data_IF_004582047074
#
_entry.id   IF_004582047074
#
_cell.length_a   1.000
_cell.length_b   1.000
_cell.length_c   1.000
_cell.angle_alpha   90.00
_cell.angle_beta   90.00
_cell.angle_gamma   90.00
#
_symmetry.space_group_name_H-M   'P 1'
#
loop_
_entity.id
_entity.type
_entity.pdbx_description
1 polymer ?
#
# COMPACT_ATOMS: atom_id res chain seq x y z
N UNK A 1 1.24 23.50 -42.49
CA UNK A 1 0.42 22.41 -42.05
C UNK A 1 1.34 21.14 -41.37
N UNK A 2 2.49 21.69 -40.56
CA UNK A 2 2.95 20.47 -39.95
C UNK A 2 3.04 20.26 -38.53
N UNK A 3 2.40 21.36 -37.95
CA UNK A 3 2.04 21.00 -36.40
C UNK A 3 1.22 20.05 -35.76
N UNK A 4 0.52 19.55 -37.09
CA UNK A 4 -0.32 18.42 -36.47
C UNK A 4 0.37 17.39 -36.08
N UNK A 5 1.29 16.98 -36.69
CA UNK A 5 2.01 15.53 -36.39
C UNK A 5 2.73 15.61 -34.86
N UNK A 6 3.16 17.39 -34.39
CA UNK A 6 3.41 17.62 -33.07
C UNK A 6 2.54 17.33 -31.84
N UNK A 7 1.28 17.52 -32.16
CA UNK A 7 0.77 17.23 -31.46
C UNK A 7 0.06 15.78 -30.72
N UNK A 8 0.59 15.16 -31.91
CA UNK A 8 0.29 13.52 -31.52
C UNK A 8 1.90 12.77 -30.52
N UNK A 9 2.63 13.26 -30.36
CA UNK A 9 3.40 12.71 -29.60
C UNK A 9 3.70 13.54 -28.44
N UNK A 10 2.92 13.83 -28.24
CA UNK A 10 2.57 14.98 -26.70
C UNK A 10 1.09 13.53 -25.71
N UNK A 11 0.56 12.77 -26.49
CA UNK A 11 -0.40 12.55 -25.65
C UNK A 11 0.02 10.67 -25.55
N UNK A 12 1.08 10.37 -25.80
CA UNK A 12 1.74 9.00 -25.58
C UNK A 12 2.42 8.92 -24.66
N UNK A 13 2.89 9.90 -24.20
CA UNK A 13 3.99 10.13 -23.00
C UNK A 13 3.24 9.78 -21.78
N UNK A 14 1.52 9.96 -21.52
CA UNK A 14 0.95 10.19 -20.43
C UNK A 14 0.51 8.36 -19.88
N UNK A 15 0.69 7.84 -21.02
CA UNK A 15 0.49 6.76 -20.09
C UNK A 15 1.81 5.52 -19.77
N UNK A 16 2.49 6.34 -19.36
CA UNK A 16 3.91 5.21 -18.49
C UNK A 16 3.83 5.71 -17.38
N UNK A 17 3.90 4.72 -16.55
CA UNK A 17 4.32 4.81 -15.00
C UNK A 17 3.17 4.51 -14.43
N UNK A 18 2.11 3.88 -15.34
CA UNK A 18 0.71 3.87 -14.14
C UNK A 18 0.38 2.88 -13.37
N UNK A 19 1.48 1.61 -13.63
CA UNK A 19 1.28 0.18 -12.93
C UNK A 19 2.47 0.24 -12.07
N UNK A 20 3.46 1.03 -11.54
CA UNK A 20 4.30 0.48 -10.49
C UNK A 20 4.04 -0.16 -8.92
N UNK A 21 3.03 -0.15 -8.52
CA UNK A 21 2.50 -0.85 -7.66
C UNK A 21 0.88 -1.20 -7.64
N UNK A 22 1.10 -2.80 -8.01
CA UNK A 22 -0.01 -3.30 -8.57
C UNK A 22 -0.67 -4.01 -7.09
N UNK A 23 -0.14 -4.29 -6.03
CA UNK A 23 -0.88 -4.98 -5.07
C UNK A 23 -0.12 -4.71 -4.04
N UNK A 24 -1.21 -4.48 -3.07
CA UNK A 24 -0.48 -4.65 -1.91
C UNK A 24 -1.37 -5.44 -1.30
N UNK A 25 -1.10 -6.22 -0.58
CA UNK A 25 -1.74 -7.02 0.84
C UNK A 25 -1.53 -6.91 2.40
N UNK A 26 -2.04 -7.20 3.07
CA UNK A 26 -3.47 -7.01 3.25
C UNK A 26 -3.50 -5.33 2.84
N UNK A 27 -5.07 -4.93 2.19
CA UNK A 27 -5.06 -3.57 1.96
C UNK A 27 -5.68 -2.97 3.29
N UNK A 28 -5.98 -3.22 4.28
CA UNK A 28 -6.10 -2.34 5.40
C UNK A 28 -5.99 -3.37 6.93
N UNK A 29 -6.13 -2.78 7.75
CA UNK A 29 -5.99 -3.41 9.54
C UNK A 29 -6.46 -2.61 10.02
N UNK A 30 -6.77 -3.02 11.43
CA UNK A 30 -7.83 -3.13 12.29
C UNK A 30 -6.91 -2.12 13.40
N UNK A 31 -7.18 -0.88 13.98
CA UNK A 31 -6.65 -0.69 15.28
C UNK A 31 -6.84 -0.94 16.15
N UNK A 32 -6.02 -1.20 17.52
CA UNK A 32 -6.91 -2.14 18.57
C UNK A 32 -6.51 -3.21 18.84
N UNK A 33 -5.83 -3.94 17.61
CA UNK A 33 -5.56 -4.99 17.63
C UNK A 33 -4.93 -5.52 18.33
N UNK A 34 -4.96 -6.89 18.96
CA UNK A 34 -3.88 -7.76 20.21
C UNK A 34 -2.61 -7.70 18.95
N UNK A 35 -2.54 -7.62 17.91
CA UNK A 35 -1.33 -8.03 16.65
C UNK A 35 -1.40 -6.37 16.11
N UNK A 36 -0.47 -5.95 16.68
CA UNK A 36 -0.33 -4.49 16.49
C UNK A 36 1.07 -4.57 14.99
N UNK A 37 1.28 -5.50 14.73
CA UNK A 37 2.54 -5.39 13.91
C UNK A 37 2.17 -6.28 12.77
N UNK A 38 2.12 -5.91 11.83
CA UNK A 38 0.97 -6.12 10.66
C UNK A 38 2.06 -5.80 9.32
N UNK A 39 2.14 -7.36 8.66
CA UNK A 39 3.27 -7.36 7.74
C UNK A 39 2.55 -6.83 6.87
N UNK A 40 2.84 -6.21 5.24
CA UNK A 40 2.45 -6.26 4.32
C UNK A 40 3.02 -6.35 3.02
N UNK A 41 2.76 -7.06 2.35
CA UNK A 41 2.91 -7.52 0.82
C UNK A 41 2.82 -6.17 -0.34
N UNK A 42 4.24 -6.19 -0.94
CA UNK A 42 3.79 -4.76 -2.02
C UNK A 42 4.37 -5.98 -3.21
N UNK A 43 3.67 -5.59 -4.28
CA UNK A 43 3.90 -5.97 -5.49
C UNK A 43 3.83 -5.48 -6.65
N UNK A 44 4.51 -5.32 -7.43
CA UNK A 44 4.81 -4.38 -8.99
C UNK A 44 6.01 -4.62 -9.60
N UNK A 45 6.13 -4.82 -10.41
CA UNK A 45 7.07 -4.57 -11.22
C UNK A 45 7.96 -4.18 -11.21
N UNK A 46 9.25 -4.81 -10.84
CA UNK A 46 10.92 -3.92 -10.25
C UNK A 46 10.58 -2.99 -9.14
N UNK A 47 9.73 -3.65 -8.41
CA UNK A 47 9.74 -2.43 -7.46
C UNK A 47 10.75 -2.42 -6.20
N UNK A 48 11.48 -3.49 -5.82
CA UNK A 48 12.72 -3.43 -4.94
C UNK A 48 13.47 -2.64 -4.96
N UNK A 49 13.72 -1.70 -6.27
CA UNK A 49 14.81 -1.03 -6.19
C UNK A 49 14.22 0.38 -5.38
N UNK A 50 13.40 0.58 -5.24
CA UNK A 50 12.56 1.83 -4.51
C UNK A 50 12.32 1.87 -3.23
N UNK A 51 12.15 3.17 -2.62
CA UNK A 51 12.42 2.92 -1.18
C UNK A 51 11.07 3.09 -0.82
N UNK A 52 10.62 2.52 0.23
CA UNK A 52 9.72 2.54 0.76
C UNK A 52 9.61 3.77 1.82
N UNK A 53 8.34 4.36 1.82
CA UNK A 53 7.78 4.98 2.99
C UNK A 53 6.63 5.22 3.18
N UNK A 54 6.02 5.09 4.83
CA UNK A 54 4.60 5.12 4.69
C UNK A 54 4.39 6.29 6.04
N UNK A 55 3.69 7.18 5.29
CA UNK A 55 3.31 8.48 6.18
C UNK A 55 2.06 8.22 7.61
N UNK A 56 3.05 8.29 8.76
CA UNK A 56 2.14 8.13 10.03
C UNK A 56 2.20 7.10 10.62
N UNK A 57 2.97 5.73 9.72
CA UNK A 57 3.18 4.24 10.49
C UNK A 57 4.11 3.61 10.50
N UNK A 58 5.19 3.56 11.39
CA UNK A 58 6.06 3.52 11.24
C UNK A 58 6.13 2.07 11.18
N UNK A 59 7.78 1.90 10.00
CA UNK A 59 8.36 0.58 9.19
C UNK A 59 9.23 0.13 10.28
N UNK A 60 8.80 -0.97 10.47
CA UNK A 60 10.48 -1.83 11.81
C UNK A 60 10.56 -2.44 11.03
N UNK A 61 10.35 -2.85 10.10
CA UNK A 61 11.47 -3.97 8.97
C UNK A 61 11.01 -4.01 7.74
N UNK A 62 11.50 -4.06 6.97
CA UNK A 62 11.50 -3.98 5.23
C UNK A 62 12.55 -5.23 4.37
N UNK A 63 11.71 -6.20 3.91
CA UNK A 63 12.35 -7.34 3.60
C UNK A 63 12.28 -7.53 1.92
N UNK A 64 13.44 -7.48 1.23
CA UNK A 64 13.62 -7.30 -0.15
C UNK A 64 13.99 -9.03 -0.28
N UNK A 65 13.46 -9.93 -1.23
CA UNK A 65 13.82 -11.60 -1.93
C UNK A 65 14.32 -11.12 -3.25
N UNK A 66 15.10 -12.49 -3.48
CA UNK A 66 16.35 -12.51 -4.69
C UNK A 66 14.68 -11.91 -6.23
N UNK A 67 13.31 -11.85 -5.46
CA UNK A 67 12.60 -11.73 -6.67
C UNK A 67 12.42 -9.93 -6.54
N UNK A 68 12.64 -9.09 -7.40
CA UNK A 68 12.56 -8.11 -7.71
C UNK A 68 11.16 -7.11 -7.48
N UNK A 69 10.39 -7.97 -7.73
CA UNK A 69 9.05 -7.83 -7.79
C UNK A 69 8.28 -7.40 -6.98
N UNK A 70 8.76 -7.99 -5.25
CA UNK A 70 8.07 -7.86 -4.21
C UNK A 70 8.88 -7.03 -3.18
N UNK A 71 8.21 -6.29 -1.95
CA UNK A 71 8.90 -5.70 -0.91
C UNK A 71 7.94 -5.92 0.58
N UNK A 72 8.15 -6.62 1.42
CA UNK A 72 7.87 -6.94 2.41
C UNK A 72 7.56 -5.96 3.78
N UNK A 73 7.11 -5.13 4.22
CA UNK A 73 7.10 -4.44 5.11
C UNK A 73 6.60 -4.73 6.33
N UNK A 74 6.70 -4.74 7.68
CA UNK A 74 6.22 -4.52 9.34
C UNK A 74 5.90 -3.39 8.98
N UNK A 75 4.55 -2.79 9.52
CA UNK A 75 4.16 -1.48 10.35
C UNK A 75 3.47 -2.23 11.91
N UNK A 76 3.77 -0.66 12.50
CA UNK A 76 3.47 -0.95 13.68
C UNK A 76 1.95 0.20 13.87
N UNK A 77 1.33 -0.12 14.40
CA UNK A 77 -0.14 0.22 14.22
C UNK A 77 -0.57 0.34 15.86
N UNK A 78 0.35 0.17 16.95
CA UNK A 78 0.27 0.46 18.05
C UNK A 78 -0.07 1.81 18.67
N UNK A 79 -1.09 2.37 18.98
CA UNK A 79 -1.61 3.69 19.51
C UNK A 79 -1.74 4.54 18.18
N UNK A 80 -1.85 4.40 17.08
CA UNK A 80 -2.51 4.85 16.02
C UNK A 80 -4.55 4.86 16.02
N UNK A 81 -4.38 6.15 15.05
CA UNK A 81 -5.99 6.10 14.91
C UNK A 81 -6.24 5.73 13.81
N UNK A 82 -7.57 5.56 13.97
CA UNK A 82 -8.17 4.76 12.09
C UNK A 82 -8.15 6.24 11.48
N UNK A 83 -8.00 5.54 10.31
CA UNK A 83 -7.69 6.63 9.25
C UNK A 83 -7.14 6.29 7.79
N UNK A 84 -6.82 7.03 6.67
CA UNK A 84 -6.04 6.44 6.05
C UNK A 84 -4.38 6.93 5.71
N UNK A 85 -3.62 5.75 5.54
CA UNK A 85 -2.50 6.24 5.41
C UNK A 85 -2.11 5.75 3.90
N UNK A 86 -0.52 6.24 3.89
CA UNK A 86 -0.37 6.60 2.31
C UNK A 86 0.93 5.86 2.49
N UNK A 87 1.51 4.41 1.63
CA UNK A 87 2.28 3.54 1.27
C UNK A 87 2.91 4.18 -0.18
N UNK A 88 4.25 4.77 -0.17
CA UNK A 88 4.55 5.88 -1.19
C UNK A 88 6.30 4.56 -1.44
N UNK A 89 6.27 4.55 -2.83
CA UNK A 89 7.49 3.95 -3.34
C UNK A 89 7.86 5.39 -3.42
N UNK A 90 9.66 5.60 -3.55
CA UNK A 90 10.43 6.68 -3.91
C UNK A 90 11.22 6.00 -4.79
N UNK A 91 11.53 6.91 -5.76
CA UNK A 91 12.82 6.69 -6.26
C UNK A 91 13.85 7.98 -6.55
N UNK A 92 14.58 7.75 -5.23
CA UNK A 92 15.28 8.88 -4.74
C UNK A 92 14.79 9.48 -4.05
N UNK A 93 14.35 10.77 -4.71
CA UNK A 93 13.20 12.11 -3.70
C UNK A 93 12.34 11.92 -3.93
N UNK A 94 12.27 11.25 -5.28
CA UNK A 94 10.44 11.78 -6.06
C UNK A 94 9.67 10.33 -6.00
N UNK A 95 8.52 10.68 -5.53
CA UNK A 95 7.59 9.83 -5.28
C UNK A 95 6.83 9.18 -6.97
N UNK A 96 7.20 7.68 -6.92
CA UNK A 96 6.93 6.92 -7.93
C UNK A 96 5.45 6.01 -8.04
N UNK A 97 5.14 5.90 -6.70
CA UNK A 97 3.47 5.51 -6.68
C UNK A 97 3.06 5.43 -5.25
N UNK A 98 1.77 5.39 -5.29
CA UNK A 98 1.08 6.19 -4.16
C UNK A 98 -0.22 4.99 -4.10
N UNK A 99 -0.47 4.18 -2.30
CA UNK A 99 -1.29 3.37 -2.46
C UNK A 99 -1.54 3.67 -1.38
N UNK A 100 -3.11 3.95 -1.02
CA UNK A 100 -3.41 4.09 0.23
C UNK A 100 -3.67 2.57 1.53
N UNK A 101 -3.34 2.92 2.61
CA UNK A 101 -3.73 1.65 3.21
C UNK A 101 -4.55 2.36 4.51
N UNK A 102 -5.55 1.66 4.99
CA UNK A 102 -6.43 1.97 5.77
C UNK A 102 -6.38 1.07 7.31
N UNK A 103 -6.56 2.33 8.19
CA UNK A 103 -7.10 1.56 9.41
C UNK A 103 -8.25 1.51 9.90
N UNK A 104 -9.28 1.03 10.04
CA UNK A 104 -9.90 0.58 10.57
C UNK A 104 -10.92 0.60 11.68
N UNK A 105 -11.75 0.94 12.70
CA UNK A 105 -11.85 0.99 13.87
C UNK A 105 -13.07 -0.68 13.79
N UNK A 106 -12.71 -1.33 15.23
CA UNK A 106 -13.39 -2.28 15.50
C UNK A 106 -15.09 -2.45 15.81
N UNK A 107 -14.98 -1.25 15.96
CA UNK A 107 -16.92 -0.89 16.57
C UNK A 107 -18.14 -2.08 15.95
N UNK A 108 -18.21 -1.62 14.88
CA UNK A 108 -18.97 -2.59 14.42
C UNK A 108 -18.82 -4.27 14.75
N UNK A 109 -17.90 -4.54 14.56
CA UNK A 109 -17.26 -5.62 14.56
C UNK A 109 -17.91 -6.66 16.10
N UNK A 110 -18.04 -6.17 17.53
CA UNK A 110 -18.95 -7.07 18.05
C UNK A 110 -20.23 -7.18 17.91
N UNK A 111 -20.93 -6.28 17.17
CA UNK A 111 -22.10 -6.94 16.55
C UNK A 111 -22.06 -7.84 15.75
N UNK A 112 -21.14 -8.20 14.59
CA UNK A 112 -21.06 -9.33 13.59
C UNK A 112 -20.45 -10.39 14.34
N UNK A 113 -19.44 -10.41 15.58
CA UNK A 113 -18.96 -11.67 16.24
C UNK A 113 -20.26 -12.88 17.19
N UNK A 114 -21.34 -11.97 17.34
CA UNK A 114 -22.27 -12.61 17.80
C UNK A 114 -23.37 -13.31 16.97
N UNK A 115 -23.44 -12.46 15.54
CA UNK A 115 -24.28 -13.38 14.48
C UNK A 115 -23.34 -14.53 13.80
N UNK A 116 -21.64 -14.45 14.11
CA UNK A 116 -20.95 -15.46 13.48
C UNK A 116 -21.03 -16.34 14.18
N UNK A 117 -21.33 -16.78 15.76
CA UNK A 117 -20.48 -17.78 16.32
C UNK A 117 -21.47 -18.32 16.24
N UNK A 118 -23.05 -18.79 15.89
CA UNK A 118 -23.73 -19.54 14.96
C UNK A 118 -23.79 -20.27 13.95
N UNK A 119 -22.55 -19.52 12.84
CA UNK A 119 -23.14 -19.93 12.16
C UNK A 119 -21.64 -20.75 11.42
N UNK A 120 -20.92 -20.15 12.16
CA UNK A 120 -19.44 -20.16 11.59
C UNK A 120 -18.81 -21.64 12.14
N UNK A 121 -19.94 -22.67 13.17
CA UNK A 121 -19.61 -23.35 13.36
C UNK A 121 -20.00 -24.90 12.75
#
# INVERSE_FOLDING_TARGET
MKWNSLFFVCMLVLQAGAQTLQHVEPANWWVGMEHHQVQVLLHGPQIAKYKVEVGGLPILEEVRTENPNYIFITLETQGKVAGDYQIRLLDKKKVVATHQFALLTRKAQSKYRNSFTSQDV
#
